data_IF_541156431329
#
_entry.id   IF_541156431329
#
_cell.length_a   1.000
_cell.length_b   1.000
_cell.length_c   1.000
_cell.angle_alpha   90.00
_cell.angle_beta   90.00
_cell.angle_gamma   90.00
#
_symmetry.space_group_name_H-M   'P 1'
#
loop_
_entity.id
_entity.type
_entity.pdbx_description
1 polymer ?
#
# COMPACT_ATOMS: atom_id res chain seq x y z
N UNK A 1 21.32 -8.90 0.05
CA UNK A 1 19.74 -7.70 0.33
C UNK A 1 18.67 -8.86 -0.25
N UNK A 2 18.89 -9.90 -0.74
CA UNK A 2 17.53 -10.97 -0.72
C UNK A 2 16.95 -11.55 0.18
N UNK A 3 18.22 -12.19 0.82
CA UNK A 3 17.65 -12.57 2.15
C UNK A 3 16.82 -11.70 2.93
N UNK A 4 16.98 -10.51 3.07
CA UNK A 4 16.26 -9.72 3.79
C UNK A 4 15.50 -8.94 3.74
N UNK A 5 14.69 -9.09 2.66
CA UNK A 5 13.31 -9.57 1.90
C UNK A 5 12.85 -10.45 2.59
N UNK A 6 13.17 -11.61 1.87
CA UNK A 6 12.53 -12.94 2.28
C UNK A 6 12.45 -13.06 4.03
N UNK A 7 13.63 -13.19 4.95
CA UNK A 7 13.70 -13.30 6.17
C UNK A 7 14.14 -12.05 7.01
N UNK A 8 12.93 -11.35 7.37
CA UNK A 8 13.78 -9.92 8.38
C UNK A 8 14.40 -9.86 9.73
N UNK A 9 15.23 -11.08 9.80
CA UNK A 9 15.81 -11.21 10.37
C UNK A 9 16.69 -9.80 11.07
N UNK A 10 16.49 -9.33 12.07
CA UNK A 10 17.16 -8.29 12.62
C UNK A 10 16.52 -7.01 12.28
N UNK A 11 15.13 -6.98 11.87
CA UNK A 11 14.51 -5.65 12.15
C UNK A 11 14.01 -4.69 13.13
N UNK A 12 14.30 -3.61 13.32
CA UNK A 12 14.30 -2.53 14.40
C UNK A 12 12.69 -1.96 14.46
N UNK A 13 12.25 -2.25 15.73
CA UNK A 13 10.65 -1.67 15.74
C UNK A 13 9.91 -0.60 15.07
N UNK A 14 11.10 0.51 14.86
CA UNK A 14 10.27 1.54 13.75
C UNK A 14 10.48 0.94 12.46
N UNK A 15 11.10 0.07 12.04
CA UNK A 15 11.31 -0.87 10.70
C UNK A 15 10.30 -1.67 10.26
N UNK A 16 9.67 -2.28 11.40
CA UNK A 16 8.28 -3.18 11.50
C UNK A 16 7.07 -2.66 11.37
N UNK A 17 7.05 -1.10 11.71
CA UNK A 17 5.95 -0.08 11.98
C UNK A 17 5.74 0.32 10.59
N UNK A 18 7.07 0.75 9.33
CA UNK A 18 7.11 1.14 8.34
C UNK A 18 6.36 0.14 7.30
N UNK A 19 7.31 -1.18 7.51
CA UNK A 19 6.59 -2.31 7.14
C UNK A 19 4.94 -2.69 6.89
N UNK A 20 4.28 -2.48 8.25
CA UNK A 20 3.16 -2.65 8.97
C UNK A 20 1.83 -1.93 7.46
N UNK A 21 2.67 -0.63 8.01
CA UNK A 21 2.03 0.81 6.86
C UNK A 21 2.11 0.47 5.53
N UNK A 22 3.01 -0.15 4.96
CA UNK A 22 3.69 -0.39 3.77
C UNK A 22 2.12 -1.52 3.66
N UNK A 23 2.18 -2.66 4.29
CA UNK A 23 1.12 -3.52 3.87
C UNK A 23 -0.31 -2.76 3.72
N UNK A 24 -1.08 -2.39 5.10
CA UNK A 24 -2.33 -1.24 4.97
C UNK A 24 -2.23 -0.55 3.74
N UNK A 25 -1.16 0.34 3.42
CA UNK A 25 -1.44 1.16 2.14
C UNK A 25 -1.94 0.02 1.34
N UNK A 26 -1.10 -0.77 0.64
CA UNK A 26 -0.60 -1.64 -0.16
C UNK A 26 -2.32 -2.73 -0.20
N UNK A 27 -2.71 -2.83 0.54
CA UNK A 27 -3.83 -3.61 0.66
C UNK A 27 -5.30 -2.95 0.16
N UNK A 28 -5.12 -1.43 0.92
CA UNK A 28 -6.05 -0.53 0.60
C UNK A 28 -5.72 0.13 -1.28
N UNK A 29 -4.99 -0.16 -1.76
CA UNK A 29 -4.69 -0.20 -3.23
C UNK A 29 -5.19 -1.09 -3.61
N UNK A 30 -5.06 -2.60 -3.81
CA UNK A 30 -5.89 -3.38 -4.03
C UNK A 30 -7.34 -3.74 -3.95
N UNK A 31 -7.79 -3.16 -2.89
CA UNK A 31 -9.21 -2.82 -2.66
C UNK A 31 -9.57 -1.55 -3.97
N UNK A 32 -9.49 -0.76 -3.66
CA UNK A 32 -9.35 0.45 -4.64
C UNK A 32 -9.14 -0.15 -6.37
N UNK A 33 -8.13 -0.79 -6.85
CA UNK A 33 -8.15 -1.01 -8.35
C UNK A 33 -9.39 -2.48 -8.24
N UNK A 34 -9.46 -3.56 -7.81
CA UNK A 34 -10.55 -4.88 -7.55
C UNK A 34 -11.88 -3.85 -7.31
N UNK A 35 -12.53 -3.22 -6.59
CA UNK A 35 -13.96 -2.66 -6.51
C UNK A 35 -14.13 -1.49 -5.94
N UNK A 36 -13.52 -0.57 -6.83
CA UNK A 36 -14.16 0.74 -6.85
C UNK A 36 -15.18 1.74 -6.74
N UNK A 37 -16.06 0.76 -6.80
CA UNK A 37 -17.69 1.01 -6.48
C UNK A 37 -17.60 1.09 -5.05
N UNK A 38 -16.81 -0.10 -4.55
CA UNK A 38 -17.21 -0.96 -3.03
C UNK A 38 -16.76 0.50 -2.53
N UNK A 39 -15.35 1.01 -2.81
CA UNK A 39 -14.63 2.43 -1.81
C UNK A 39 -15.26 3.60 -2.11
N UNK A 40 -16.39 3.53 -3.37
CA UNK A 40 -16.68 4.79 -3.39
C UNK A 40 -18.17 4.94 -2.58
N UNK A 41 -18.59 3.62 -2.13
CA UNK A 41 -20.08 3.15 -1.28
C UNK A 41 -19.16 3.31 0.33
N UNK A 42 -18.54 3.12 0.67
CA UNK A 42 -17.35 2.86 2.14
C UNK A 42 -17.42 4.66 2.39
N UNK A 43 -16.72 5.10 1.59
CA UNK A 43 -16.81 6.82 1.10
C UNK A 43 -18.01 7.62 1.15
N UNK A 44 -19.34 7.21 1.13
CA UNK A 44 -20.20 7.75 0.84
C UNK A 44 -20.40 8.39 -0.70
N UNK A 45 -19.73 8.17 -1.27
CA UNK A 45 -19.68 9.01 -2.42
C UNK A 45 -21.17 8.88 -3.45
N UNK A 46 -21.26 9.13 -4.53
CA UNK A 46 -22.00 8.97 -5.67
C UNK A 46 -21.58 7.86 -6.34
N UNK A 47 -22.44 6.41 -6.82
CA UNK A 47 -22.40 5.85 -7.99
C UNK A 47 -21.11 6.10 -8.66
N UNK A 48 -19.87 5.28 -9.17
CA UNK A 48 -18.85 5.77 -9.95
C UNK A 48 -19.16 5.83 -11.13
N UNK A 49 -19.01 6.57 -12.33
CA UNK A 49 -19.30 6.34 -13.63
C UNK A 49 -18.18 5.97 -14.37
N UNK A 50 -17.95 5.20 -15.59
CA UNK A 50 -16.75 4.40 -15.82
C UNK A 50 -15.46 5.53 -15.91
N UNK A 51 -15.19 6.68 -16.31
CA UNK A 51 -14.20 7.49 -15.81
C UNK A 51 -13.70 7.61 -14.37
N UNK A 52 -14.89 8.00 -13.44
CA UNK A 52 -14.69 7.77 -11.97
C UNK A 52 -13.78 6.67 -11.31
N UNK A 53 -14.45 5.57 -12.09
CA UNK A 53 -13.70 4.19 -11.54
C UNK A 53 -12.15 4.32 -12.06
N UNK A 54 -12.02 4.65 -13.23
CA UNK A 54 -10.27 4.73 -13.71
C UNK A 54 -9.84 5.82 -13.12
N UNK A 55 -9.96 6.62 -12.62
CA UNK A 55 -9.24 7.84 -11.67
C UNK A 55 -8.98 7.05 -10.15
N UNK A 56 -9.99 6.19 -9.81
CA UNK A 56 -9.82 5.24 -8.88
C UNK A 56 -8.51 4.22 -8.41
N UNK A 57 -8.71 3.88 -9.68
CA UNK A 57 -7.50 2.72 -10.28
C UNK A 57 -6.15 3.17 -10.66
N UNK A 58 -6.18 4.41 -11.13
CA UNK A 58 -4.77 5.33 -11.00
C UNK A 58 -4.07 5.40 -9.90
N UNK A 59 -5.09 6.02 -8.80
CA UNK A 59 -5.29 6.24 -7.38
C UNK A 59 -4.10 5.24 -6.86
N UNK A 60 -5.36 3.92 -6.96
CA UNK A 60 -4.67 3.01 -6.53
C UNK A 60 -3.32 2.36 -6.84
N UNK A 61 -3.13 2.23 -7.95
CA UNK A 61 -1.85 1.92 -8.77
C UNK A 61 -0.72 2.99 -7.91
N UNK A 62 -0.94 4.12 -7.67
CA UNK A 62 0.29 5.13 -7.24
C UNK A 62 0.28 4.49 -5.78
N UNK A 63 -0.70 4.25 -4.94
CA UNK A 63 -1.08 3.78 -3.62
C UNK A 63 -0.06 2.47 -3.07
N UNK A 64 -0.57 1.49 -4.61
CA UNK A 64 -0.12 0.55 -4.29
C UNK A 64 1.54 0.66 -4.59
N UNK A 65 2.32 1.10 -5.65
CA UNK A 65 3.60 1.77 -5.48
C UNK A 65 4.61 1.63 -4.21
N UNK A 66 3.68 3.00 -3.62
CA UNK A 66 3.90 3.24 -2.67
C UNK A 66 4.01 2.38 -1.12
N UNK A 67 2.92 1.56 -1.37
CA UNK A 67 2.62 0.70 0.36
C UNK A 67 3.88 -0.61 -0.30
N UNK A 68 4.41 -1.02 -1.58
CA UNK A 68 5.51 -1.56 -1.83
C UNK A 68 6.85 -1.52 -1.84
N UNK A 69 7.18 0.10 -1.72
CA UNK A 69 7.79 0.58 -1.21
C UNK A 69 8.04 1.01 0.41
N UNK A 70 7.49 0.84 0.96
CA UNK A 70 7.33 0.97 2.27
C UNK A 70 7.64 -0.96 3.04
N UNK A 71 6.72 -1.77 2.33
CA UNK A 71 7.37 -3.42 2.66
C UNK A 71 8.49 -3.22 2.55
N UNK A 72 9.29 -2.98 1.45
CA UNK A 72 10.32 -3.68 0.95
C UNK A 72 11.31 -2.34 1.96
N UNK A 73 11.13 -0.70 2.35
CA UNK A 73 11.94 -0.48 2.81
C UNK A 73 11.82 -1.16 4.77
N UNK A 74 10.88 -1.30 4.98
CA UNK A 74 10.42 -1.78 6.08
C UNK A 74 11.97 -3.39 6.73
N UNK A 75 11.46 -4.35 5.16
CA UNK A 75 12.32 -5.17 5.23
C UNK A 75 13.89 -5.32 5.01
N UNK A 76 14.29 -3.92 4.38
CA UNK A 76 15.74 -3.78 4.51
C UNK A 76 15.85 -3.39 5.62
N UNK A 77 15.30 -3.08 6.46
CA UNK A 77 15.83 -1.86 7.71
C UNK A 77 16.19 -1.18 7.54
N UNK A 78 15.72 -0.34 6.24
CA UNK A 78 16.06 0.83 5.82
C UNK A 78 16.28 1.96 7.01
N UNK A 79 17.53 2.83 7.61
CA UNK A 79 17.48 3.62 8.61
C UNK A 79 17.16 5.75 7.69
N UNK A 80 16.09 5.66 7.42
CA UNK A 80 15.68 6.98 6.45
C UNK A 80 13.86 6.84 6.96
N UNK A 81 13.32 6.83 7.18
CA UNK A 81 11.83 6.36 7.31
C UNK A 81 11.38 7.19 8.59
N UNK A 82 12.10 7.91 9.29
CA UNK A 82 11.80 8.60 10.40
C UNK A 82 11.91 9.98 10.20
#
# INVERSE_FOLDING_TARGET
MFNRLLHAEGQGRAAKTVEIFGWVVLLQGIVMMLAPQFVASALHLPPLLEQGANYFRLVALLAGGVGMLYVVSGRLNAEGFV
#
